data_IF_669648058473
#
_entry.id   IF_669648058473
#
_cell.length_a   1.000
_cell.length_b   1.000
_cell.length_c   1.000
_cell.angle_alpha   90.00
_cell.angle_beta   90.00
_cell.angle_gamma   90.00
#
_symmetry.space_group_name_H-M   'P 1'
#
loop_
_entity.id
_entity.type
_entity.pdbx_description
1 polymer ?
#
# COMPACT_ATOMS: atom_id res chain seq x y z
N UNK A 1 -142.53 103.12 -19.10
CA UNK A 1 -141.20 103.39 -19.91
C UNK A 1 -140.21 103.09 -18.89
N UNK A 2 -140.97 103.82 -17.43
CA UNK A 2 -140.08 103.40 -16.24
C UNK A 2 -139.93 102.07 -15.66
N UNK A 3 -141.34 101.02 -15.59
CA UNK A 3 -140.73 99.26 -15.67
C UNK A 3 -139.68 98.98 -16.47
N UNK A 4 -139.60 98.63 -17.44
CA UNK A 4 -139.12 98.13 -18.27
C UNK A 4 -137.59 98.71 -18.24
N UNK A 5 -137.34 99.87 -18.05
CA UNK A 5 -135.72 100.02 -17.90
C UNK A 5 -135.65 99.68 -16.35
N UNK A 6 -136.32 99.22 -15.28
CA UNK A 6 -136.16 98.94 -14.20
C UNK A 6 -135.57 96.95 -14.06
N UNK A 7 -136.48 96.47 -15.45
CA UNK A 7 -136.32 94.89 -15.94
C UNK A 7 -135.32 95.02 -16.29
N UNK A 8 -134.93 95.69 -16.86
CA UNK A 8 -133.47 95.74 -18.12
C UNK A 8 -132.23 95.96 -17.28
N UNK A 9 -132.65 96.96 -16.09
CA UNK A 9 -131.62 96.55 -15.00
C UNK A 9 -131.41 95.32 -14.27
N UNK A 10 -132.56 95.12 -13.87
CA UNK A 10 -132.70 93.81 -12.69
C UNK A 10 -131.50 92.98 -13.58
N UNK A 11 -132.25 92.42 -14.99
CA UNK A 11 -131.69 91.51 -15.86
C UNK A 11 -130.66 91.22 -15.91
N UNK A 12 -129.80 92.70 -16.35
CA UNK A 12 -128.47 92.75 -16.62
C UNK A 12 -127.63 92.64 -15.28
N UNK A 13 -128.22 93.22 -13.56
CA UNK A 13 -127.84 92.25 -12.50
C UNK A 13 -127.28 91.50 -12.33
N UNK A 14 -128.57 90.81 -12.69
CA UNK A 14 -128.83 89.12 -12.48
C UNK A 14 -127.45 88.26 -13.17
N UNK A 15 -127.22 88.58 -14.61
CA UNK A 15 -126.69 87.72 -15.44
C UNK A 15 -124.85 88.17 -15.78
N UNK A 16 -124.99 89.72 -14.68
CA UNK A 16 -123.70 89.80 -14.30
C UNK A 16 -123.14 89.12 -12.38
N UNK A 17 -124.09 88.72 -12.13
CA UNK A 17 -124.14 88.22 -11.08
C UNK A 17 -123.95 86.65 -11.39
N UNK A 18 -124.71 86.28 -12.07
CA UNK A 18 -124.86 84.67 -12.83
C UNK A 18 -122.59 84.96 -13.46
N UNK A 19 -122.34 85.18 -13.70
CA UNK A 19 -121.21 85.41 -14.65
C UNK A 19 -120.52 85.56 -13.41
N UNK A 20 -120.21 86.03 -12.61
CA UNK A 20 -119.14 86.25 -11.55
C UNK A 20 -119.31 84.72 -10.49
N UNK A 21 -120.45 84.53 -10.55
CA UNK A 21 -120.97 83.32 -9.85
C UNK A 21 -120.06 82.00 -10.67
N UNK A 22 -120.67 82.01 -11.85
CA UNK A 22 -119.78 80.83 -12.44
C UNK A 22 -117.84 81.01 -12.62
N UNK A 23 -117.48 82.56 -13.15
CA UNK A 23 -115.59 82.89 -12.58
C UNK A 23 -115.46 82.00 -11.00
N UNK A 24 -116.17 82.21 -10.11
CA UNK A 24 -115.77 81.88 -8.60
C UNK A 24 -116.16 80.15 -8.35
N UNK A 25 -117.37 79.13 -9.56
CA UNK A 25 -116.93 78.15 -9.31
C UNK A 25 -115.70 77.90 -9.91
N UNK A 26 -115.51 78.21 -11.30
CA UNK A 26 -114.39 77.95 -12.14
C UNK A 26 -112.83 78.30 -11.43
N UNK A 27 -112.97 78.86 -10.60
CA UNK A 27 -111.67 79.63 -9.57
C UNK A 27 -111.25 78.70 -8.45
N UNK A 28 -112.37 78.13 -7.96
CA UNK A 28 -112.53 77.07 -6.87
C UNK A 28 -112.12 75.78 -7.54
N UNK A 29 -112.71 75.30 -8.82
CA UNK A 29 -112.14 74.17 -9.27
C UNK A 29 -110.78 74.29 -9.54
N UNK A 30 -110.47 75.29 -10.25
CA UNK A 30 -108.71 75.29 -10.62
C UNK A 30 -108.03 75.33 -9.16
N UNK A 31 -108.80 75.58 -8.22
CA UNK A 31 -108.16 75.24 -7.00
C UNK A 31 -108.17 73.81 -6.64
N UNK A 32 -109.35 73.56 -6.19
CA UNK A 32 -109.24 71.99 -5.73
C UNK A 32 -108.86 71.13 -6.53
N UNK A 33 -108.32 71.54 -8.16
CA UNK A 33 -107.74 70.61 -8.93
C UNK A 33 -105.85 70.94 -8.97
N UNK A 34 -105.52 72.19 -8.53
CA UNK A 34 -104.02 72.19 -8.24
C UNK A 34 -104.10 71.45 -6.83
N UNK A 35 -104.64 71.65 -5.46
CA UNK A 35 -104.45 70.79 -4.92
C UNK A 35 -104.12 69.44 -4.74
N UNK A 36 -105.38 68.95 -5.33
CA UNK A 36 -105.20 67.12 -6.11
C UNK A 36 -104.03 67.30 -6.56
N UNK A 37 -103.52 67.71 -7.65
CA UNK A 37 -101.91 67.53 -8.38
C UNK A 37 -101.23 67.35 -7.42
N UNK A 38 -101.27 68.30 -6.63
CA UNK A 38 -100.25 68.80 -5.12
C UNK A 38 -99.84 67.41 -4.63
N UNK A 39 -101.24 66.84 -3.61
CA UNK A 39 -101.56 65.87 -3.41
C UNK A 39 -101.61 64.83 -3.70
N UNK A 40 -101.28 64.32 -5.29
CA UNK A 40 -100.69 63.18 -6.25
C UNK A 40 -99.40 63.24 -5.59
N UNK A 41 -98.59 64.77 -6.08
CA UNK A 41 -97.28 64.46 -6.23
C UNK A 41 -96.36 64.27 -4.68
N UNK A 42 -97.08 64.61 -3.80
CA UNK A 42 -96.70 64.39 -2.76
C UNK A 42 -96.65 62.72 -2.39
N UNK A 43 -97.73 62.29 -2.78
CA UNK A 43 -98.17 61.07 -2.41
C UNK A 43 -96.82 59.94 -3.32
N UNK A 44 -96.05 60.03 -4.65
CA UNK A 44 -95.41 59.65 -5.34
C UNK A 44 -94.30 60.39 -4.98
N UNK A 45 -93.82 61.04 -4.12
CA UNK A 45 -92.62 61.52 -3.43
C UNK A 45 -92.18 61.05 -2.36
N UNK A 46 -93.28 60.66 -1.29
CA UNK A 46 -93.02 59.49 -0.67
C UNK A 46 -92.98 58.38 -0.90
N UNK A 47 -93.55 57.74 -1.61
CA UNK A 47 -93.55 56.53 -2.25
C UNK A 47 -91.88 56.06 -3.20
N UNK A 48 -91.55 57.06 -3.60
CA UNK A 48 -90.17 56.98 -4.24
C UNK A 48 -89.44 57.38 -3.24
N UNK A 49 -89.48 57.93 -2.03
CA UNK A 49 -88.51 58.00 -0.76
C UNK A 49 -88.87 56.80 0.12
N UNK A 50 -89.83 55.87 0.04
CA UNK A 50 -89.81 54.42 0.68
C UNK A 50 -89.36 53.77 0.14
N UNK A 51 -89.57 53.38 -1.07
CA UNK A 51 -88.64 53.00 -2.62
C UNK A 51 -87.13 52.50 -2.11
N UNK A 52 -86.47 53.96 -2.01
CA UNK A 52 -84.68 54.56 -2.16
C UNK A 52 -84.90 53.78 -0.67
N UNK A 53 -85.43 53.99 0.30
CA UNK A 53 -85.19 53.98 1.68
C UNK A 53 -85.22 52.00 1.93
N UNK A 54 -86.06 51.45 1.11
CA UNK A 54 -85.75 50.01 1.57
C UNK A 54 -84.84 49.64 0.28
N UNK A 55 -84.40 49.87 -1.20
CA UNK A 55 -83.37 49.72 -2.09
C UNK A 55 -82.09 49.63 -1.15
N UNK A 56 -82.12 51.18 -0.35
CA UNK A 56 -80.54 51.35 0.55
C UNK A 56 -80.55 49.91 1.67
N UNK A 57 -81.58 49.78 2.33
CA UNK A 57 -82.18 48.27 3.47
C UNK A 57 -81.44 46.98 2.72
N UNK A 58 -82.25 46.66 1.38
CA UNK A 58 -81.83 45.57 1.07
C UNK A 58 -80.74 45.52 0.26
N UNK A 59 -79.25 46.67 0.07
CA UNK A 59 -78.03 46.88 -0.29
C UNK A 59 -77.41 46.74 0.55
N UNK A 60 -77.94 47.15 2.06
CA UNK A 60 -76.85 47.07 3.16
C UNK A 60 -77.08 45.67 3.69
N UNK A 61 -78.28 44.92 3.70
CA UNK A 61 -78.10 43.62 3.82
C UNK A 61 -77.19 42.50 3.09
N UNK A 62 -77.34 43.09 1.92
CA UNK A 62 -76.51 42.29 0.58
C UNK A 62 -74.97 42.74 0.68
N UNK A 63 -74.72 43.69 1.28
CA UNK A 63 -73.43 43.66 1.93
C UNK A 63 -72.61 43.35 3.10
N UNK A 64 -73.89 43.44 3.65
CA UNK A 64 -73.30 42.71 4.95
C UNK A 64 -72.94 41.07 4.60
N UNK A 65 -74.11 40.57 3.96
CA UNK A 65 -74.19 39.44 3.90
C UNK A 65 -73.28 38.53 3.21
N UNK A 66 -72.59 39.32 2.16
CA UNK A 66 -71.34 39.16 1.40
C UNK A 66 -70.04 38.90 2.14
N UNK A 67 -69.81 40.35 3.07
CA UNK A 67 -68.56 40.02 4.52
C UNK A 67 -68.48 38.92 5.39
N UNK A 68 -70.17 38.54 5.65
CA UNK A 68 -69.98 37.62 6.23
C UNK A 68 -69.37 35.99 6.03
N UNK A 69 -70.45 35.98 4.35
CA UNK A 69 -69.17 35.08 3.69
C UNK A 69 -68.35 34.90 3.03
N UNK A 70 -67.50 36.22 2.88
CA UNK A 70 -66.29 36.22 2.67
C UNK A 70 -65.35 36.19 3.86
N UNK A 71 -66.32 36.33 5.37
CA UNK A 71 -65.04 36.13 6.17
C UNK A 71 -65.20 34.46 6.96
N UNK A 72 -66.02 34.14 6.80
CA UNK A 72 -66.63 32.19 6.41
C UNK A 72 -65.13 31.67 5.54
N UNK A 73 -65.17 32.23 4.32
CA UNK A 73 -64.53 31.90 3.03
C UNK A 73 -62.61 31.81 3.62
N UNK A 74 -62.69 33.16 4.40
CA UNK A 74 -61.30 33.41 5.27
C UNK A 74 -61.19 32.49 5.99
N UNK A 75 -61.79 32.34 6.67
CA UNK A 75 -61.38 31.11 7.97
C UNK A 75 -61.03 29.64 7.40
N UNK A 76 -62.05 29.70 6.51
CA UNK A 76 -61.85 28.15 6.10
C UNK A 76 -60.47 27.91 5.27
N UNK A 77 -60.32 28.94 4.55
CA UNK A 77 -58.63 29.36 3.92
C UNK A 77 -57.77 29.04 4.50
N UNK A 78 -57.60 29.96 5.78
CA UNK A 78 -56.96 29.85 7.07
C UNK A 78 -56.41 28.34 7.35
N UNK A 79 -57.50 27.89 8.27
CA UNK A 79 -57.75 26.76 8.33
C UNK A 79 -57.49 25.48 8.05
N UNK A 80 -57.80 25.42 6.36
CA UNK A 80 -56.91 24.47 5.20
C UNK A 80 -55.44 24.72 5.54
N UNK A 81 -54.87 26.06 5.31
CA UNK A 81 -53.87 26.33 5.66
C UNK A 81 -53.01 25.81 6.20
N UNK A 82 -53.15 25.60 7.64
CA UNK A 82 -53.18 25.45 9.13
C UNK A 82 -53.07 24.14 9.00
N UNK A 83 -53.99 23.13 8.83
CA UNK A 83 -53.81 22.14 8.76
C UNK A 83 -52.80 21.33 7.95
N UNK A 84 -52.41 21.55 6.44
CA UNK A 84 -51.21 21.50 5.46
C UNK A 84 -49.91 21.80 6.68
N UNK A 85 -50.03 23.04 7.01
CA UNK A 85 -49.05 23.19 7.80
C UNK A 85 -48.32 22.42 8.86
N UNK A 86 -49.45 21.61 9.34
CA UNK A 86 -48.78 20.82 10.71
C UNK A 86 -49.09 19.83 9.82
N UNK A 87 -49.66 18.87 8.68
CA UNK A 87 -49.50 18.02 7.92
C UNK A 87 -47.57 17.77 7.68
N UNK A 88 -47.19 19.38 6.97
CA UNK A 88 -46.06 19.04 6.56
C UNK A 88 -45.58 19.11 7.66
N UNK A 89 -45.36 19.49 8.35
CA UNK A 89 -44.25 19.76 10.07
C UNK A 89 -44.09 18.10 10.26
N UNK A 90 -44.84 17.35 10.48
CA UNK A 90 -45.50 16.07 10.83
C UNK A 90 -44.28 15.04 10.25
N UNK A 91 -44.52 15.16 8.54
CA UNK A 91 -44.14 14.63 7.82
C UNK A 91 -42.53 14.79 7.90
N UNK A 92 -41.79 15.99 8.26
CA UNK A 92 -40.48 16.61 8.24
C UNK A 92 -40.04 15.78 9.30
N UNK A 93 -40.45 16.00 10.57
CA UNK A 93 -40.22 15.34 11.86
C UNK A 93 -39.98 13.99 12.02
N UNK A 94 -41.09 12.89 11.11
CA UNK A 94 -40.93 11.80 10.79
C UNK A 94 -39.51 11.69 9.87
N UNK A 95 -39.23 12.35 8.67
CA UNK A 95 -38.03 12.02 8.23
C UNK A 95 -36.75 12.45 8.84
N UNK A 96 -36.69 13.51 10.09
CA UNK A 96 -35.59 13.81 10.66
C UNK A 96 -35.68 12.47 11.37
N UNK A 97 -36.19 12.05 11.96
CA UNK A 97 -36.60 10.78 13.62
C UNK A 97 -35.75 9.51 12.47
N UNK A 98 -36.21 9.31 10.86
CA UNK A 98 -36.30 8.28 10.07
C UNK A 98 -34.29 7.92 9.94
N UNK A 99 -34.10 9.42 9.82
CA UNK A 99 -32.59 9.80 9.11
C UNK A 99 -31.73 10.01 10.57
N UNK A 100 -31.88 10.59 11.83
CA UNK A 100 -31.32 10.27 12.81
C UNK A 100 -31.36 8.57 13.29
N UNK A 101 -32.19 7.92 13.36
CA UNK A 101 -32.13 6.38 13.12
C UNK A 101 -30.87 5.88 12.46
N UNK A 102 -31.03 5.83 11.12
CA UNK A 102 -30.24 5.74 10.14
C UNK A 102 -29.00 6.13 10.40
N UNK A 103 -28.65 6.99 10.43
CA UNK A 103 -27.71 7.94 11.16
C UNK A 103 -26.84 7.11 12.45
N UNK A 104 -27.61 6.69 13.37
CA UNK A 104 -27.30 6.31 14.70
C UNK A 104 -26.36 4.11 14.52
N UNK A 105 -27.60 3.27 13.46
CA UNK A 105 -27.24 2.60 13.10
C UNK A 105 -26.20 2.14 11.71
N UNK A 106 -25.91 3.06 10.86
CA UNK A 106 -23.94 3.00 10.79
C UNK A 106 -23.31 4.01 11.38
N UNK A 107 -23.33 4.81 12.51
CA UNK A 107 -22.42 5.09 13.46
C UNK A 107 -22.03 3.58 14.51
N UNK A 108 -23.01 2.92 14.76
CA UNK A 108 -22.80 1.44 15.77
C UNK A 108 -22.16 0.53 14.72
N UNK A 109 -22.76 0.55 13.46
CA UNK A 109 -21.59 -0.70 12.59
C UNK A 109 -20.07 -0.17 12.01
N UNK A 110 -19.95 1.21 11.98
CA UNK A 110 -18.51 1.82 12.08
C UNK A 110 -18.08 1.37 13.38
N UNK A 111 -18.33 1.35 14.73
CA UNK A 111 -17.92 1.26 16.07
C UNK A 111 -17.77 -0.18 15.75
N UNK A 112 -18.39 -0.87 15.42
CA UNK A 112 -18.23 -2.81 15.44
C UNK A 112 -17.22 -2.98 14.54
N UNK A 113 -17.16 -2.46 13.14
CA UNK A 113 -16.06 -2.53 12.66
C UNK A 113 -14.54 -2.04 12.71
N UNK A 114 -14.09 -0.69 13.73
CA UNK A 114 -13.73 -0.14 14.24
C UNK A 114 -13.12 -1.48 15.60
N UNK A 115 -13.97 -1.97 15.92
CA UNK A 115 -13.70 -2.96 17.56
C UNK A 115 -12.99 -3.94 16.54
N UNK A 116 -13.58 -4.52 15.66
CA UNK A 116 -13.14 -5.67 14.71
C UNK A 116 -11.76 -5.43 14.10
N UNK A 117 -11.64 -4.65 13.36
CA UNK A 117 -9.98 -4.47 13.06
C UNK A 117 -8.77 -4.27 14.01
N UNK A 118 -9.69 -3.69 15.18
CA UNK A 118 -8.90 -3.53 16.64
C UNK A 118 -8.66 -5.31 17.25
N UNK A 119 -9.52 -5.88 17.31
CA UNK A 119 -9.35 -7.01 17.78
C UNK A 119 -8.49 -8.38 17.07
N UNK A 120 -8.69 -7.83 15.19
CA UNK A 120 -7.86 -8.65 14.33
C UNK A 120 -6.54 -8.08 14.37
N UNK A 121 -5.93 -6.82 14.89
CA UNK A 121 -4.92 -6.16 15.21
C UNK A 121 -4.31 -6.92 16.40
N UNK A 122 -4.79 -6.93 17.29
CA UNK A 122 -4.09 -7.55 18.80
C UNK A 122 -3.88 -8.80 18.19
N UNK A 123 -5.01 -9.65 17.84
CA UNK A 123 -3.93 -11.23 17.30
C UNK A 123 -3.07 -11.36 16.81
N UNK A 124 -3.16 -10.49 15.40
CA UNK A 124 -1.54 -10.59 14.68
C UNK A 124 -0.27 -10.09 15.74
N UNK A 125 -0.48 -8.86 16.36
CA UNK A 125 0.63 -8.75 17.79
C UNK A 125 0.82 -9.90 18.42
N UNK A 126 0.13 -10.87 18.88
CA UNK A 126 0.02 -11.85 19.57
C UNK A 126 1.02 -13.33 18.75
N UNK A 127 0.61 -13.30 17.79
CA UNK A 127 1.06 -14.40 16.74
C UNK A 127 2.08 -13.84 16.95
N UNK A 128 2.38 -12.82 16.03
CA UNK A 128 4.22 -12.18 16.06
C UNK A 128 4.68 -12.36 17.22
N UNK A 129 4.37 -11.94 18.58
CA UNK A 129 5.19 -12.18 19.68
C UNK A 129 5.26 -13.21 20.00
N UNK A 130 4.53 -14.26 19.58
CA UNK A 130 4.71 -15.76 20.33
C UNK A 130 5.41 -16.25 19.36
N UNK A 131 5.65 -15.80 18.04
CA UNK A 131 6.25 -16.45 17.07
C UNK A 131 8.03 -15.97 17.33
N UNK A 132 7.90 -14.29 17.52
CA UNK A 132 9.31 -13.97 17.77
C UNK A 132 9.87 -15.07 19.40
N UNK A 133 9.53 -15.23 20.29
CA UNK A 133 9.45 -15.67 21.18
C UNK A 133 9.45 -17.65 21.02
N UNK A 134 9.18 -17.85 19.96
CA UNK A 134 9.73 -19.14 19.43
C UNK A 134 10.70 -19.57 18.95
N UNK A 135 10.92 -18.06 18.47
CA UNK A 135 12.21 -18.17 17.25
C UNK A 135 13.24 -17.63 18.16
N UNK A 136 13.17 -17.17 19.45
CA UNK A 136 14.27 -16.81 20.56
C UNK A 136 14.72 -17.79 21.15
N UNK A 137 14.13 -19.18 21.62
CA UNK A 137 14.12 -20.28 22.06
C UNK A 137 14.53 -21.10 21.25
N UNK A 138 14.16 -21.40 20.10
CA UNK A 138 15.34 -21.78 19.28
C UNK A 138 16.38 -21.53 18.87
N UNK A 139 17.01 -20.57 18.91
CA UNK A 139 18.37 -19.73 18.48
C UNK A 139 18.88 -20.18 19.80
N UNK A 140 17.88 -20.24 20.72
CA UNK A 140 19.24 -20.46 22.54
C UNK A 140 19.43 -22.05 22.37
N UNK A 141 18.73 -23.02 21.52
CA UNK A 141 18.69 -24.43 21.47
C UNK A 141 19.89 -24.53 20.73
N UNK A 142 19.74 -23.98 19.73
CA UNK A 142 20.45 -24.28 18.51
C UNK A 142 22.29 -23.85 19.03
N UNK A 143 21.80 -22.52 19.68
CA UNK A 143 23.45 -22.12 20.48
C UNK A 143 23.94 -23.04 20.98
N UNK A 144 23.14 -23.72 22.29
CA UNK A 144 23.64 -24.71 23.53
C UNK A 144 24.19 -25.89 22.79
N UNK A 145 23.37 -26.21 21.83
CA UNK A 145 23.67 -27.58 21.27
C UNK A 145 24.78 -27.39 19.94
N UNK A 146 24.79 -26.01 19.47
CA UNK A 146 26.68 -25.77 18.42
C UNK A 146 27.75 -25.59 20.19
N UNK A 147 27.35 -25.29 21.01
CA UNK A 147 28.44 -25.05 22.28
C UNK A 147 29.00 -26.38 22.62
N UNK A 148 27.68 -27.36 22.72
CA UNK A 148 27.98 -28.79 23.09
C UNK A 148 29.06 -29.52 22.00
N UNK A 149 28.63 -29.27 20.42
CA UNK A 149 29.23 -30.08 19.80
C UNK A 149 30.97 -28.80 19.76
N UNK A 150 31.31 -27.99 19.95
CA UNK A 150 32.02 -27.56 20.07
C UNK A 150 33.26 -28.01 21.07
N UNK A 151 32.46 -28.43 22.31
CA UNK A 151 33.20 -29.06 23.30
C UNK A 151 33.92 -30.30 23.30
N UNK A 152 32.55 -31.15 22.26
CA UNK A 152 33.01 -32.46 21.62
C UNK A 152 34.02 -32.51 21.05
N UNK A 153 34.06 -31.81 19.64
CA UNK A 153 34.94 -31.36 19.29
C UNK A 153 36.52 -30.60 19.46
N UNK A 154 36.85 -29.71 20.41
CA UNK A 154 37.40 -29.73 21.24
C UNK A 154 38.47 -31.27 22.04
N UNK A 155 37.38 -31.62 22.56
CA UNK A 155 38.09 -32.87 23.22
C UNK A 155 38.54 -33.78 21.96
N UNK A 156 37.44 -34.49 21.09
CA UNK A 156 37.96 -34.56 19.82
C UNK A 156 40.03 -34.54 19.20
N UNK A 157 39.75 -33.25 19.31
CA UNK A 157 41.43 -32.32 18.98
C UNK A 157 42.71 -32.78 20.13
N UNK A 158 42.08 -32.76 21.48
CA UNK A 158 42.86 -33.25 22.60
C UNK A 158 43.33 -34.35 22.39
N UNK A 159 41.99 -35.67 22.20
CA UNK A 159 42.62 -36.74 21.71
C UNK A 159 43.15 -36.95 20.23
N UNK A 160 42.82 -36.67 19.75
CA UNK A 160 43.87 -36.51 18.22
C UNK A 160 45.39 -36.37 18.13
N UNK A 161 45.84 -35.11 19.26
CA UNK A 161 46.60 -34.35 19.52
C UNK A 161 47.32 -35.63 20.24
N UNK A 162 46.72 -36.22 21.52
CA UNK A 162 47.42 -36.94 21.91
C UNK A 162 47.69 -38.65 20.76
N UNK A 163 46.84 -38.68 20.29
CA UNK A 163 47.38 -39.66 18.47
C UNK A 163 48.07 -39.09 17.94
N UNK A 164 48.38 -37.97 17.70
CA UNK A 164 48.95 -37.24 16.73
C UNK A 164 50.44 -37.16 17.16
N UNK A 165 51.06 -36.98 18.80
CA UNK A 165 52.01 -37.19 19.45
C UNK A 165 52.66 -38.63 19.30
N UNK A 166 51.91 -39.34 19.35
CA UNK A 166 52.12 -40.77 19.38
C UNK A 166 52.49 -41.52 17.80
N UNK A 167 51.74 -40.41 16.69
CA UNK A 167 52.08 -40.60 15.49
C UNK A 167 53.01 -39.68 14.42
N UNK A 168 53.55 -38.91 14.96
CA UNK A 168 54.72 -37.51 14.94
C UNK A 168 55.97 -38.29 15.41
N UNK A 169 55.87 -39.55 16.35
CA UNK A 169 57.39 -40.59 15.75
C UNK A 169 57.38 -40.74 14.41
N UNK A 170 56.60 -40.53 13.29
CA UNK A 170 57.06 -41.10 12.16
C UNK A 170 56.48 -39.74 11.12
N UNK A 171 57.39 -39.44 10.56
CA UNK A 171 58.06 -38.75 9.37
C UNK A 171 57.25 -37.74 8.24
N UNK A 172 56.88 -36.28 8.63
CA UNK A 172 56.32 -35.15 8.29
C UNK A 172 56.87 -34.80 6.76
N UNK A 173 58.08 -34.93 6.71
CA UNK A 173 58.67 -34.31 5.65
C UNK A 173 58.16 -34.98 3.92
N UNK A 174 58.06 -36.14 3.73
CA UNK A 174 57.84 -37.10 2.58
C UNK A 174 56.27 -36.47 2.02
N UNK A 175 55.34 -36.59 3.15
CA UNK A 175 53.83 -36.73 3.00
C UNK A 175 54.00 -35.12 2.22
N UNK A 176 54.30 -34.28 2.62
CA UNK A 176 53.72 -33.24 2.09
C UNK A 176 54.76 -33.02 0.49
N UNK A 177 55.65 -33.24 0.49
CA UNK A 177 56.03 -33.80 -0.60
C UNK A 177 55.45 -34.42 -1.52
N UNK A 178 54.73 -35.04 -1.27
CA UNK A 178 53.77 -36.27 -1.95
C UNK A 178 52.98 -35.74 -2.44
N UNK A 179 52.03 -35.16 -1.57
CA UNK A 179 50.83 -34.23 -1.52
C UNK A 179 50.95 -33.26 -2.55
N UNK A 180 51.99 -32.18 -2.28
CA UNK A 180 52.09 -31.34 -3.37
C UNK A 180 52.32 -32.03 -4.78
N UNK A 181 53.46 -33.17 -4.87
CA UNK A 181 53.53 -33.60 -6.14
C UNK A 181 52.22 -34.69 -6.82
N UNK A 182 51.66 -35.03 -5.71
CA UNK A 182 50.44 -35.94 -6.17
C UNK A 182 49.38 -34.47 -6.64
N UNK A 183 49.37 -33.42 -6.47
CA UNK A 183 48.35 -32.25 -7.02
C UNK A 183 49.17 -31.64 -7.99
N UNK A 184 50.05 -31.75 -8.25
CA UNK A 184 50.83 -31.42 -9.88
C UNK A 184 50.81 -32.81 -10.71
N UNK A 185 50.88 -33.78 -10.74
CA UNK A 185 50.81 -34.90 -11.18
C UNK A 185 49.56 -35.27 -11.68
N UNK A 186 48.35 -35.40 -10.82
CA UNK A 186 46.86 -36.43 -10.80
C UNK A 186 46.01 -35.40 -12.15
N UNK A 187 46.68 -34.01 -12.01
CA UNK A 187 45.96 -33.28 -13.71
C UNK A 187 45.60 -34.04 -14.80
N UNK A 188 46.93 -34.82 -14.72
CA UNK A 188 46.56 -35.43 -16.47
C UNK A 188 46.58 -37.05 -16.57
N UNK A 189 46.40 -37.79 -15.50
CA UNK A 189 45.63 -38.76 -15.28
C UNK A 189 44.87 -39.13 -14.07
N UNK A 190 43.13 -38.56 -14.65
CA UNK A 190 42.46 -39.45 -13.35
C UNK A 190 41.21 -37.90 -13.34
N UNK A 191 40.12 -37.79 -14.56
CA UNK A 191 39.16 -37.82 -14.46
C UNK A 191 38.18 -38.63 -14.19
N UNK A 192 38.21 -39.65 -13.51
CA UNK A 192 37.09 -40.65 -13.14
C UNK A 192 37.03 -41.54 -11.93
N UNK A 193 37.48 -40.87 -10.89
CA UNK A 193 37.27 -41.26 -9.40
C UNK A 193 37.52 -40.34 -8.25
N UNK A 194 36.96 -39.17 -8.51
CA UNK A 194 36.95 -38.08 -7.28
C UNK A 194 35.78 -38.36 -6.52
N UNK A 195 36.03 -38.43 -5.44
CA UNK A 195 35.09 -38.46 -4.20
C UNK A 195 34.35 -36.64 -4.02
N UNK A 196 33.42 -37.61 -3.54
CA UNK A 196 32.03 -36.26 -3.55
C UNK A 196 32.40 -35.76 -2.14
N UNK A 197 33.14 -35.71 -1.64
CA UNK A 197 33.62 -34.81 -0.47
C UNK A 197 34.80 -34.02 -0.67
N UNK A 198 34.72 -33.38 0.09
CA UNK A 198 36.17 -32.07 0.81
C UNK A 198 36.98 -32.85 1.61
N UNK A 199 38.28 -33.36 1.72
CA UNK A 199 39.49 -33.98 2.20
C UNK A 199 40.23 -32.48 3.07
N UNK A 200 40.31 -32.76 4.02
CA UNK A 200 41.34 -31.79 5.00
C UNK A 200 42.21 -32.48 5.42
N UNK A 201 43.58 -32.28 5.27
CA UNK A 201 44.53 -32.98 5.43
C UNK A 201 45.72 -31.53 6.29
N UNK A 202 45.92 -32.12 7.26
CA UNK A 202 47.13 -31.47 8.82
C UNK A 202 48.20 -31.63 8.47
N UNK A 203 48.92 -30.68 7.89
CA UNK A 203 50.71 -31.03 7.96
C UNK A 203 51.59 -30.02 8.75
N UNK A 204 52.27 -30.29 9.75
CA UNK A 204 53.28 -29.71 9.92
C UNK A 204 54.57 -28.88 9.13
N UNK A 205 54.88 -27.91 9.15
CA UNK A 205 56.10 -27.25 8.63
C UNK A 205 56.60 -26.16 9.49
N UNK A 206 57.96 -26.53 9.89
CA UNK A 206 58.60 -26.02 10.42
C UNK A 206 57.99 -25.03 11.30
N UNK A 207 57.61 -26.00 12.09
CA UNK A 207 56.80 -25.61 13.82
C UNK A 207 55.36 -24.72 13.78
N UNK A 208 55.01 -25.01 12.27
CA UNK A 208 53.49 -24.21 12.26
C UNK A 208 52.30 -25.49 11.37
N UNK A 209 51.53 -25.58 11.80
CA UNK A 209 50.21 -26.50 11.18
C UNK A 209 49.78 -25.92 9.97
N UNK A 210 50.09 -26.50 9.53
CA UNK A 210 48.53 -25.93 7.88
C UNK A 210 48.15 -27.27 7.37
N UNK A 211 46.51 -26.00 7.43
CA UNK A 211 45.60 -27.10 6.89
C UNK A 211 45.24 -27.09 5.01
N UNK A 212 45.40 -28.23 4.56
CA UNK A 212 45.24 -28.34 3.39
C UNK A 212 43.82 -28.77 2.91
N UNK A 213 42.81 -28.34 2.48
CA UNK A 213 41.65 -28.93 2.00
C UNK A 213 41.39 -28.69 0.32
N UNK A 214 41.55 -29.84 0.40
CA UNK A 214 41.11 -30.47 -1.20
C UNK A 214 39.77 -30.58 -1.41
N UNK A 215 39.24 -29.52 -2.41
CA UNK A 215 37.89 -29.31 -3.28
C UNK A 215 37.96 -30.28 -4.25
N UNK A 216 37.58 -31.16 -4.21
CA UNK A 216 36.47 -32.18 -5.35
C UNK A 216 35.90 -31.37 -6.89
N UNK A 217 36.24 -31.47 -8.33
CA UNK A 217 36.26 -30.39 -9.30
C UNK A 217 34.54 -30.35 -8.78
N UNK A 218 33.90 -29.32 -8.52
CA UNK A 218 32.88 -29.48 -8.19
C UNK A 218 31.79 -28.45 -9.75
N UNK A 219 32.88 -28.09 -10.54
CA UNK A 219 32.61 -27.50 -11.72
C UNK A 219 32.23 -27.81 -13.22
N UNK A 220 32.82 -29.42 -13.08
CA UNK A 220 32.22 -29.98 -14.40
C UNK A 220 31.84 -31.27 -13.98
N UNK A 221 30.71 -31.04 -12.94
CA UNK A 221 30.00 -32.29 -12.39
C UNK A 221 28.71 -32.00 -12.79
N UNK A 222 27.69 -32.60 -12.93
CA UNK A 222 26.31 -32.67 -13.62
C UNK A 222 26.01 -31.95 -11.97
N UNK A 223 26.29 -31.39 -10.91
CA UNK A 223 25.78 -30.68 -9.56
C UNK A 223 24.88 -29.76 -9.93
N UNK A 224 24.11 -29.66 -8.79
CA UNK A 224 23.24 -28.18 -8.51
C UNK A 224 23.62 -27.06 -8.15
N UNK A 225 23.64 -26.08 -8.72
CA UNK A 225 24.11 -24.77 -7.71
C UNK A 225 24.15 -24.93 -6.53
N UNK A 226 23.05 -25.60 -5.72
CA UNK A 226 22.69 -25.75 -4.07
C UNK A 226 24.12 -26.93 -4.02
N UNK A 227 24.15 -27.93 -4.17
CA UNK A 227 25.60 -28.94 -3.91
C UNK A 227 26.50 -28.22 -3.96
N UNK A 228 26.67 -27.41 -5.21
CA UNK A 228 28.10 -26.75 -5.22
C UNK A 228 28.35 -25.71 -3.97
N UNK A 229 27.29 -25.33 -3.75
CA UNK A 229 27.10 -23.95 -2.40
C UNK A 229 27.22 -24.38 -1.12
N UNK A 230 26.52 -25.91 -1.31
CA UNK A 230 27.05 -26.61 -0.11
C UNK A 230 28.14 -27.52 0.41
N UNK A 231 28.79 -28.08 -0.55
CA UNK A 231 30.80 -28.11 -0.94
C UNK A 231 31.33 -27.28 -0.30
N UNK A 232 30.94 -25.78 -1.31
CA UNK A 232 31.75 -24.86 -1.01
C UNK A 232 31.64 -24.37 0.32
N UNK A 233 30.43 -24.25 1.35
CA UNK A 233 30.27 -24.27 2.55
C UNK A 233 30.95 -24.91 3.93
N UNK A 234 31.10 -26.61 3.47
CA UNK A 234 31.66 -27.39 3.77
C UNK A 234 32.83 -27.23 4.19
N UNK A 235 33.79 -26.89 2.87
CA UNK A 235 35.08 -26.54 2.83
C UNK A 235 35.45 -25.14 3.13
N UNK A 236 34.88 -24.38 3.70
CA UNK A 236 34.82 -23.17 4.47
C UNK A 236 35.27 -23.79 6.28
N UNK A 237 33.68 -24.41 6.09
CA UNK A 237 33.87 -24.46 7.29
C UNK A 237 34.61 -25.53 8.37
N UNK A 238 35.18 -26.00 7.32
CA UNK A 238 36.28 -26.92 7.94
C UNK A 238 37.79 -26.28 8.52
N UNK A 239 37.72 -25.17 7.58
CA UNK A 239 39.13 -23.90 8.59
C UNK A 239 38.27 -23.43 9.37
N UNK A 240 38.68 -23.68 10.43
CA UNK A 240 38.47 -22.22 11.09
C UNK A 240 40.02 -21.65 11.77
N UNK A 241 39.91 -20.70 11.83
CA UNK A 241 39.02 -19.40 11.86
C UNK A 241 38.18 -18.79 10.11
N UNK A 242 39.21 -19.57 9.19
CA UNK A 242 38.65 -19.56 7.58
C UNK A 242 39.44 -20.12 7.04
N UNK A 243 39.47 -19.98 5.42
CA UNK A 243 40.46 -19.81 4.28
C UNK A 243 41.30 -18.96 4.32
N UNK A 244 42.79 -18.92 4.43
CA UNK A 244 43.55 -17.69 4.05
C UNK A 244 44.03 -18.12 3.06
N UNK A 245 44.29 -18.86 1.96
CA UNK A 245 44.86 -18.61 0.45
C UNK A 245 43.75 -20.21 -0.06
N UNK A 246 43.23 -19.70 -1.06
CA UNK A 246 43.04 -20.55 -2.00
C UNK A 246 43.69 -20.82 -2.98
N UNK A 247 44.30 -21.52 -4.20
CA UNK A 247 44.82 -21.87 -5.01
C UNK A 247 44.45 -22.30 -6.07
N UNK A 248 44.27 -21.66 -7.17
CA UNK A 248 43.64 -22.01 -8.51
C UNK A 248 44.97 -22.61 -9.49
N UNK A 249 45.20 -24.01 -9.73
CA UNK A 249 46.26 -24.80 -11.00
C UNK A 249 45.72 -24.10 -12.34
N UNK A 250 46.30 -23.53 -13.29
CA UNK A 250 46.21 -23.22 -14.23
C UNK A 250 47.26 -23.68 -15.11
N UNK A 251 47.52 -24.73 -16.17
CA UNK A 251 47.81 -25.04 -17.28
C UNK A 251 48.98 -24.27 -17.88
N UNK A 252 50.13 -23.81 -18.50
CA UNK A 252 50.97 -22.51 -19.01
C UNK A 252 50.70 -22.85 -20.45
N UNK A 253 49.59 -23.13 -20.67
CA UNK A 253 48.72 -23.60 -21.84
C UNK A 253 47.51 -22.65 -22.27
N UNK A 254 46.85 -22.50 -23.38
CA UNK A 254 45.62 -21.85 -23.59
C UNK A 254 44.57 -22.80 -22.82
N UNK A 255 43.64 -22.27 -21.93
CA UNK A 255 42.61 -22.61 -21.20
C UNK A 255 41.19 -23.43 -21.94
N UNK A 256 41.05 -24.51 -21.99
CA UNK A 256 39.93 -25.02 -22.75
C UNK A 256 38.60 -24.42 -22.12
N UNK A 257 37.38 -24.87 -23.00
CA UNK A 257 36.03 -24.51 -22.32
C UNK A 257 36.01 -24.78 -21.00
N UNK A 258 36.38 -25.88 -20.50
CA UNK A 258 35.32 -26.43 -19.23
C UNK A 258 36.34 -25.75 -18.65
N UNK A 259 37.67 -25.64 -18.69
CA UNK A 259 38.15 -24.96 -17.26
C UNK A 259 38.14 -23.18 -16.98
N UNK A 260 37.83 -22.72 -18.67
CA UNK A 260 36.72 -21.45 -18.68
C UNK A 260 35.73 -20.89 -17.56
N UNK A 261 34.93 -22.16 -17.92
CA UNK A 261 33.47 -22.68 -17.13
C UNK A 261 33.42 -22.40 -15.74
N UNK A 262 34.99 -23.61 -15.12
CA UNK A 262 34.87 -23.50 -13.99
C UNK A 262 35.73 -22.00 -13.26
N UNK A 263 36.42 -21.38 -14.14
CA UNK A 263 37.18 -20.30 -13.27
C UNK A 263 35.45 -19.02 -13.37
N UNK A 264 34.94 -18.93 -13.80
CA UNK A 264 33.68 -18.23 -14.03
C UNK A 264 32.61 -18.44 -12.81
N UNK A 265 32.69 -19.80 -12.96
CA UNK A 265 32.02 -20.86 -11.99
C UNK A 265 32.34 -20.07 -10.28
N UNK A 266 33.01 -20.03 -10.13
CA UNK A 266 34.31 -19.42 -8.62
C UNK A 266 33.63 -18.34 -8.49
N UNK A 267 34.33 -17.53 -9.40
CA UNK A 267 34.16 -16.13 -9.68
C UNK A 267 32.47 -15.59 -9.36
N UNK A 268 31.72 -16.02 -9.50
CA UNK A 268 30.17 -16.22 -9.23
C UNK A 268 29.60 -16.85 -8.47
N UNK A 269 30.39 -17.29 -7.45
CA UNK A 269 29.66 -18.23 -6.21
C UNK A 269 30.68 -17.32 -4.95
N UNK A 270 32.18 -17.10 -5.12
CA UNK A 270 32.75 -16.51 -4.13
C UNK A 270 32.71 -14.97 -3.98
N UNK A 271 32.56 -14.19 -5.45
CA UNK A 271 32.45 -13.25 -5.70
C UNK A 271 33.73 -12.21 -5.52
N UNK A 272 33.84 -11.46 -6.18
CA UNK A 272 34.91 -10.61 -5.87
C UNK A 272 35.60 -10.72 -4.58
N UNK A 273 35.17 -10.92 -3.62
CA UNK A 273 35.61 -10.97 -2.15
C UNK A 273 37.21 -12.09 -2.17
N UNK A 274 36.76 -13.05 -3.03
CA UNK A 274 37.53 -13.74 -2.55
C UNK A 274 38.93 -13.82 -3.66
N UNK A 275 38.89 -12.61 -4.16
CA UNK A 275 40.19 -11.77 -4.83
C UNK A 275 41.40 -11.94 -3.61
N UNK A 276 41.30 -11.50 -3.17
CA UNK A 276 42.21 -10.69 -1.95
C UNK A 276 42.79 -12.21 -1.32
N UNK A 277 42.39 -13.00 -1.59
CA UNK A 277 42.36 -14.67 -0.71
C UNK A 277 43.32 -15.67 -1.93
N UNK A 278 43.15 -15.99 -3.28
CA UNK A 278 43.54 -15.94 -4.39
C UNK A 278 44.66 -16.21 -4.75
N UNK A 279 45.91 -17.25 -5.09
CA UNK A 279 46.81 -17.49 -5.66
C UNK A 279 46.80 -18.38 -6.53
N UNK A 280 47.46 -17.77 -8.25
CA UNK A 280 47.48 -18.54 -9.41
C UNK A 280 48.44 -19.40 -9.03
N UNK A 281 48.34 -20.70 -9.46
CA UNK A 281 49.93 -21.21 -9.87
C UNK A 281 49.72 -21.81 -11.23
N UNK A 282 50.97 -21.35 -12.26
CA UNK A 282 51.04 -21.42 -13.36
C UNK A 282 51.78 -22.83 -13.54
N UNK A 283 51.09 -24.12 -14.00
CA UNK A 283 51.70 -25.65 -14.15
C UNK A 283 53.04 -24.99 -15.62
N UNK A 284 53.81 -25.07 -15.34
CA UNK A 284 54.94 -25.13 -16.58
C UNK A 284 55.34 -26.69 -17.05
N UNK A 285 55.10 -26.51 -18.77
CA UNK A 285 55.84 -27.87 -18.70
C UNK A 285 57.23 -27.65 -19.63
N UNK A 286 57.94 -28.96 -19.10
CA UNK A 286 59.61 -28.81 -19.23
C UNK A 286 59.63 -28.15 -20.47
N UNK A 287 58.84 -28.74 -21.95
CA UNK A 287 59.14 -28.36 -23.47
C UNK A 287 58.49 -27.22 -23.76
N UNK A 288 57.99 -26.09 -22.60
CA UNK A 288 57.21 -24.77 -23.52
C UNK A 288 57.63 -24.29 -22.15
N UNK A 289 58.67 -23.37 -22.19
CA UNK A 289 59.20 -22.43 -20.91
C UNK A 289 58.63 -20.91 -21.90
N UNK A 290 57.35 -20.56 -21.94
CA UNK A 290 57.60 -19.37 -22.75
C UNK A 290 57.19 -18.00 -21.26
N UNK A 291 58.12 -16.98 -21.82
CA UNK A 291 58.36 -15.75 -20.85
C UNK A 291 57.25 -14.74 -20.94
N UNK A 292 56.37 -14.78 -22.04
CA UNK A 292 54.54 -14.30 -22.06
C UNK A 292 54.10 -15.21 -22.16
N UNK A 293 53.01 -15.10 -20.97
CA UNK A 293 51.88 -15.49 -20.68
C UNK A 293 50.67 -14.84 -21.76
N UNK A 294 49.71 -15.97 -21.97
CA UNK A 294 48.90 -16.04 -23.71
C UNK A 294 47.87 -14.68 -22.77
N UNK A 295 46.79 -13.44 -23.55
CA UNK A 295 46.02 -12.94 -23.06
C UNK A 295 45.06 -13.21 -22.01
N UNK A 296 44.72 -14.42 -22.38
CA UNK A 296 43.50 -15.23 -21.98
C UNK A 296 43.96 -15.88 -20.20
N UNK A 297 45.13 -16.24 -19.77
CA UNK A 297 45.82 -16.56 -18.85
C UNK A 297 45.99 -14.91 -18.11
N UNK A 298 46.70 -14.31 -18.65
CA UNK A 298 46.67 -12.52 -18.19
C UNK A 298 45.04 -12.36 -17.80
N UNK A 299 44.34 -12.24 -18.32
CA UNK A 299 43.01 -11.81 -18.19
C UNK A 299 42.45 -12.61 -16.75
N UNK A 300 42.66 -13.73 -16.73
CA UNK A 300 42.23 -14.33 -15.41
C UNK A 300 42.96 -14.18 -14.53
N UNK A 301 44.47 -14.11 -14.71
CA UNK A 301 45.29 -13.54 -13.33
C UNK A 301 44.94 -12.30 -13.17
N UNK A 302 44.36 -11.31 -14.03
CA UNK A 302 43.97 -9.69 -13.26
C UNK A 302 42.51 -9.94 -12.82
N UNK A 303 41.52 -10.85 -13.34
CA UNK A 303 40.26 -10.85 -12.63
C UNK A 303 40.46 -11.66 -10.98
N UNK A 304 41.44 -12.07 -10.44
CA UNK A 304 41.47 -12.29 -9.39
C UNK A 304 42.74 -12.14 -8.82
N UNK A 305 43.09 -10.17 -9.17
CA UNK A 305 43.60 -9.79 -8.08
C UNK A 305 45.33 -9.54 -8.97
N UNK A 306 45.34 -10.51 -9.89
CA UNK A 306 46.84 -10.08 -10.37
C UNK A 306 48.06 -11.22 -9.54
N UNK A 307 47.89 -12.01 -8.31
CA UNK A 307 48.75 -12.70 -7.27
C UNK A 307 49.09 -14.12 -8.69
N UNK A 308 50.46 -14.23 -8.90
CA UNK A 308 50.29 -15.87 -9.67
C UNK A 308 51.75 -16.24 -9.39
N UNK A 309 52.09 -17.40 -9.33
CA UNK A 309 53.38 -18.02 -9.49
C UNK A 309 53.78 -19.35 -10.67
N UNK A 310 54.61 -18.86 -11.32
CA UNK A 310 54.99 -20.29 -11.91
C UNK A 310 55.60 -21.28 -10.92
N UNK A 311 54.92 -22.77 -11.67
CA UNK A 311 55.53 -23.78 -10.86
C UNK A 311 55.77 -25.16 -11.55
N UNK A 312 56.90 -25.74 -11.56
CA UNK A 312 57.27 -26.77 -12.36
C UNK A 312 57.44 -28.12 -11.20
N UNK A 313 57.87 -29.45 -12.06
CA UNK A 313 58.13 -30.18 -11.03
C UNK A 313 59.54 -30.21 -9.53
N UNK A 314 60.52 -29.13 -10.39
CA UNK A 314 61.53 -29.03 -9.46
C UNK A 314 61.17 -28.02 -8.71
N UNK A 315 60.38 -27.45 -8.74
CA UNK A 315 60.22 -25.92 -7.61
C UNK A 315 60.03 -26.45 -6.09
N UNK A 316 60.79 -25.48 -5.66
CA UNK A 316 60.84 -26.10 -3.91
C UNK A 316 59.86 -25.91 -3.16
N UNK A 317 59.02 -26.62 -2.48
CA UNK A 317 58.15 -26.02 -1.59
C UNK A 317 58.50 -25.12 -0.22
N UNK A 318 59.39 -24.65 -0.05
CA UNK A 318 59.98 -24.07 0.42
C UNK A 318 59.59 -22.58 -0.44
N UNK A 319 60.04 -22.13 -1.49
CA UNK A 319 59.60 -21.37 -1.84
C UNK A 319 58.37 -20.82 -2.30
N UNK A 320 57.13 -22.02 -2.89
CA UNK A 320 55.89 -21.65 -2.62
C UNK A 320 54.83 -21.40 -1.47
N UNK A 321 55.56 -21.80 -0.46
CA UNK A 321 55.30 -21.50 1.65
C UNK A 321 55.57 -20.20 1.87
N UNK A 322 56.88 -19.65 1.25
CA UNK A 322 57.40 -18.18 1.40
C UNK A 322 56.08 -17.14 0.52
N UNK A 323 56.03 -17.54 -0.69
CA UNK A 323 54.86 -16.85 -1.09
C UNK A 323 53.38 -16.84 -0.46
N UNK A 324 53.59 -17.97 0.25
CA UNK A 324 51.68 -18.06 1.01
C UNK A 324 51.45 -17.01 1.68
N UNK A 325 52.63 -17.40 2.81
CA UNK A 325 52.73 -16.73 3.81
C UNK A 325 52.97 -15.04 3.87
N UNK A 326 53.46 -14.79 2.83
CA UNK A 326 53.85 -13.46 2.40
C UNK A 326 52.33 -12.85 1.96
N UNK A 327 51.51 -13.64 1.02
CA UNK A 327 50.09 -12.86 0.74
C UNK A 327 49.33 -12.89 2.26
N UNK A 328 49.65 -13.66 3.18
CA UNK A 328 48.73 -13.77 4.50
C UNK A 328 48.89 -12.37 5.14
N UNK A 329 50.62 -12.41 5.17
CA UNK A 329 50.65 -10.79 5.43
C UNK A 329 50.04 -9.64 5.08
N UNK A 330 50.34 -9.50 3.98
CA UNK A 330 49.68 -8.45 2.97
C UNK A 330 48.34 -8.22 3.40
N UNK A 331 47.50 -9.30 3.48
CA UNK A 331 46.24 -10.02 4.11
C UNK A 331 46.12 -9.35 5.57
N UNK A 332 47.11 -8.54 6.06
CA UNK A 332 46.94 -8.51 7.44
C UNK A 332 46.79 -9.51 8.13
N UNK A 333 46.20 -11.34 8.05
CA UNK A 333 46.67 -12.09 8.40
C UNK A 333 45.02 -12.31 8.44
N UNK A 334 43.96 -11.74 7.74
CA UNK A 334 42.65 -11.69 7.41
C UNK A 334 42.28 -13.49 6.86
N UNK A 335 41.39 -13.74 6.68
CA UNK A 335 41.11 -15.34 5.88
C UNK A 335 39.58 -15.14 5.51
N UNK A 336 39.32 -15.96 4.61
CA UNK A 336 37.87 -15.64 3.76
C UNK A 336 37.23 -17.11 5.14
N UNK A 337 36.16 -16.69 5.65
CA UNK A 337 35.15 -16.94 6.51
C UNK A 337 33.77 -17.62 5.94
N UNK A 338 33.38 -18.47 6.65
CA UNK A 338 31.93 -18.57 6.68
C UNK A 338 31.11 -17.70 6.54
N UNK A 339 31.24 -16.33 7.24
CA UNK A 339 30.27 -15.17 7.43
C UNK A 339 30.78 -14.58 6.40
N UNK A 340 32.03 -14.26 5.65
CA UNK A 340 32.49 -13.35 4.54
C UNK A 340 30.97 -14.40 3.43
N UNK A 341 31.05 -15.66 3.26
CA UNK A 341 30.46 -16.75 2.31
C UNK A 341 28.76 -16.29 2.30
N UNK A 342 28.31 -16.14 3.79
CA UNK A 342 27.11 -15.78 3.91
C UNK A 342 26.57 -14.83 3.50
N UNK A 343 26.99 -13.49 3.92
CA UNK A 343 26.80 -12.55 3.16
C UNK A 343 26.63 -12.06 2.03
N UNK A 344 28.41 -12.78 1.16
CA UNK A 344 28.29 -13.13 -0.41
C UNK A 344 26.55 -13.48 -0.88
N UNK A 345 26.29 -14.44 -0.06
CA UNK A 345 24.68 -15.60 -0.49
C UNK A 345 23.29 -14.63 -0.11
N UNK A 346 23.99 -13.96 0.75
CA UNK A 346 22.67 -12.37 1.21
C UNK A 346 22.20 -11.76 0.40
N UNK A 347 23.40 -10.38 0.04
CA UNK A 347 23.40 -9.73 -1.21
C UNK A 347 23.35 -10.33 -2.18
N UNK A 348 23.25 -11.26 -2.81
CA UNK A 348 23.10 -12.11 -4.18
C UNK A 348 21.29 -12.21 -4.28
N UNK A 349 20.76 -12.83 -3.08
CA UNK A 349 19.50 -13.15 -2.90
C UNK A 349 19.03 -11.95 -2.43
N UNK A 350 19.51 -10.70 -2.41
CA UNK A 350 18.50 -9.39 -1.65
C UNK A 350 18.44 -9.08 -3.36
N UNK A 351 19.38 -8.51 -4.02
CA UNK A 351 19.41 -8.40 -5.80
C UNK A 351 18.60 -8.64 -6.09
N UNK A 352 18.31 -10.36 -5.97
CA UNK A 352 17.17 -10.77 -7.14
C UNK A 352 15.94 -10.67 -6.73
N UNK A 353 15.36 -10.91 -5.59
CA UNK A 353 14.23 -10.07 -4.92
C UNK A 353 13.98 -8.39 -5.51
N UNK A 354 15.15 -7.94 -5.13
CA UNK A 354 14.80 -6.61 -5.78
C UNK A 354 14.50 -6.46 -7.42
N UNK A 355 14.87 -7.63 -8.12
CA UNK A 355 14.32 -7.60 -9.79
C UNK A 355 13.58 -7.89 -10.07
N UNK A 356 12.93 -8.98 -9.40
CA UNK A 356 11.94 -9.60 -9.10
C UNK A 356 10.67 -8.84 -9.23
N UNK A 357 10.80 -8.01 -8.13
CA UNK A 357 10.10 -6.57 -7.75
C UNK A 357 9.57 -5.72 -8.74
N UNK A 358 10.99 -5.46 -9.40
CA UNK A 358 10.77 -4.57 -10.19
C UNK A 358 10.66 -5.17 -11.66
N UNK A 359 10.28 -5.97 -12.16
CA UNK A 359 9.88 -6.65 -13.34
C UNK A 359 8.24 -7.60 -13.36
N UNK A 360 7.51 -7.30 -12.09
CA UNK A 360 6.41 -7.45 -11.19
C UNK A 360 5.47 -6.27 -11.80
N UNK A 361 5.37 -5.14 -12.10
CA UNK A 361 5.21 -3.96 -12.65
C UNK A 361 4.88 -3.57 -13.73
#
# INVERSE_FOLDING_TARGET
MKMRMEEERQNHDKERKRREEEFREREEQYKRDIKEREDQERKIREELKREREEWEKQKQQERQRREEEEEKWRKNEKTMQDEYNEKLKQEKEDLQSKHDEEMKKMNMMMDEERQNHDKERKRREEEFREREEKNKTEIQREREEWEKQKQEARQREEEEEKWRKKEEAIGCEAELKSFISKLIVNQSERRSELSSECVRRDVELHGRLISLVELPALFNTQLSEEEVMRQTHRCVSLCHPGVHVFIIIIPDAPLNNEDRAEIEEIQRIFSSRINKHIMILIKQNSEHQTAELNEETQSVIERFGGRHQFIDLNTQVSVLMEKLEQMVEENSGDCFSTEILLETQMEKMKFLSLIEHFFKK
#
